data_IF_077464514571
#
_entry.id   IF_077464514571
#
_cell.length_a   1.000
_cell.length_b   1.000
_cell.length_c   1.000
_cell.angle_alpha   90.00
_cell.angle_beta   90.00
_cell.angle_gamma   90.00
#
_symmetry.space_group_name_H-M   'P 1'
#
loop_
_entity.id
_entity.type
_entity.pdbx_description
1 polymer ?
#
# COMPACT_ATOMS: atom_id res chain seq x y z
N UNK A 1 -26.20 2.71 -22.67
CA UNK A 1 -25.72 4.00 -21.92
C UNK A 1 -26.18 3.93 -20.34
N UNK A 2 -25.43 3.49 -19.44
CA UNK A 2 -25.91 3.16 -17.85
C UNK A 2 -25.73 4.81 -17.39
N UNK A 3 -26.27 5.27 -17.03
CA UNK A 3 -25.88 6.45 -16.14
C UNK A 3 -25.67 6.35 -14.71
N UNK A 4 -24.27 6.55 -14.04
CA UNK A 4 -24.09 6.76 -12.74
C UNK A 4 -25.04 7.89 -12.23
N UNK A 5 -25.57 7.26 -10.83
CA UNK A 5 -26.51 8.12 -9.95
C UNK A 5 -24.99 8.46 -8.46
N UNK A 6 -24.76 9.29 -8.57
CA UNK A 6 -23.88 9.55 -6.95
C UNK A 6 -24.89 9.66 -6.20
N UNK A 7 -24.64 8.97 -5.29
CA UNK A 7 -25.47 9.59 -3.53
C UNK A 7 -24.08 10.04 -2.89
N UNK A 8 -24.41 11.51 -2.52
CA UNK A 8 -23.70 12.15 -1.93
C UNK A 8 -24.61 12.21 -0.53
N UNK A 9 -23.63 11.46 0.89
CA UNK A 9 -24.74 11.82 1.97
C UNK A 9 -23.73 12.80 2.69
N UNK A 10 -24.11 13.82 2.83
CA UNK A 10 -23.47 14.71 3.93
C UNK A 10 -24.17 14.72 5.09
N UNK A 11 -23.51 14.66 6.10
CA UNK A 11 -24.15 14.26 7.55
C UNK A 11 -23.81 15.46 8.71
N UNK A 12 -23.80 16.05 8.59
CA UNK A 12 -23.29 17.17 9.70
C UNK A 12 -24.65 16.99 10.69
N UNK A 13 -24.16 16.81 11.95
CA UNK A 13 -24.85 16.82 12.98
C UNK A 13 -24.46 17.33 14.26
N UNK A 14 -24.81 18.93 14.53
CA UNK A 14 -24.66 19.99 15.82
C UNK A 14 -25.90 19.41 17.11
N UNK A 15 -24.83 18.98 18.57
CA UNK A 15 -25.97 19.92 19.26
C UNK A 15 -25.06 18.82 20.79
N UNK A 16 -24.07 19.32 21.36
CA UNK A 16 -24.58 20.60 22.46
C UNK A 16 -24.82 19.86 23.97
N UNK A 17 -24.23 19.49 24.40
CA UNK A 17 -25.38 19.24 26.45
C UNK A 17 -23.60 19.05 27.58
N UNK A 18 -22.69 19.71 27.94
CA UNK A 18 -22.79 19.69 29.24
C UNK A 18 -22.14 18.38 29.78
N UNK A 19 -20.24 18.70 30.54
CA UNK A 19 -19.81 17.81 31.81
C UNK A 19 -19.02 17.37 31.35
N UNK A 20 -17.96 16.94 30.82
CA UNK A 20 -16.61 16.51 32.09
C UNK A 20 -15.91 16.23 31.04
N UNK A 21 -14.84 17.42 31.40
CA UNK A 21 -13.47 17.42 30.92
C UNK A 21 -12.96 16.42 32.09
N UNK A 22 -12.30 15.13 32.14
CA UNK A 22 -10.90 15.39 32.61
C UNK A 22 -9.42 15.21 31.80
N UNK A 23 -8.61 15.74 31.28
CA UNK A 23 -7.51 15.72 31.07
C UNK A 23 -7.09 13.81 31.24
N UNK A 24 -6.84 13.35 30.60
CA UNK A 24 -5.70 12.39 30.34
C UNK A 24 -5.20 11.48 29.69
N UNK A 25 -4.20 11.49 29.49
CA UNK A 25 -3.50 10.44 28.44
C UNK A 25 -3.16 10.60 27.40
N UNK A 26 -2.74 11.50 26.09
CA UNK A 26 -1.96 11.22 25.01
C UNK A 26 -1.14 9.87 25.59
N UNK A 27 -1.44 8.61 25.44
CA UNK A 27 -0.57 8.06 24.76
C UNK A 27 -1.57 6.78 25.07
N UNK A 28 -2.05 5.89 23.87
CA UNK A 28 -2.78 4.96 23.36
C UNK A 28 -3.18 4.88 21.71
N UNK A 29 -2.60 4.88 21.12
CA UNK A 29 -2.02 3.15 20.42
C UNK A 29 -1.00 3.10 19.17
N UNK A 30 0.28 3.27 19.94
CA UNK A 30 1.35 2.67 19.24
C UNK A 30 1.61 1.16 19.16
N UNK A 31 0.74 0.58 20.30
CA UNK A 31 0.46 -0.63 20.54
C UNK A 31 -0.58 -1.48 19.66
N UNK A 32 -0.90 -1.20 18.14
CA UNK A 32 -1.83 -2.37 18.09
C UNK A 32 -0.98 -2.77 16.82
N UNK A 33 0.13 -3.03 16.55
CA UNK A 33 1.46 -3.80 15.74
C UNK A 33 2.14 -4.69 16.19
N UNK A 34 2.43 -4.76 17.33
CA UNK A 34 3.25 -5.68 18.41
C UNK A 34 2.65 -6.58 19.40
N UNK A 35 0.87 -6.80 19.00
CA UNK A 35 0.41 -7.68 19.80
C UNK A 35 -0.36 -8.69 18.91
N UNK A 36 -0.38 -8.41 17.44
CA UNK A 36 -0.66 -9.48 16.81
C UNK A 36 -0.07 -10.31 16.44
N UNK A 37 1.46 -10.42 16.95
CA UNK A 37 2.57 -11.82 16.93
C UNK A 37 2.43 -13.27 17.54
N UNK A 38 1.21 -12.41 18.73
CA UNK A 38 1.11 -13.47 20.01
C UNK A 38 -0.19 -14.59 19.80
N UNK A 39 -0.14 -15.09 18.53
CA UNK A 39 -1.20 -16.30 19.04
C UNK A 39 -1.21 -17.42 17.94
N UNK A 40 -0.07 -18.28 18.25
CA UNK A 40 -0.27 -19.80 17.23
C UNK A 40 0.51 -20.14 16.55
N UNK A 41 1.39 -20.91 16.54
CA UNK A 41 1.74 -22.15 15.24
C UNK A 41 2.83 -21.53 14.31
N UNK A 42 2.94 -20.61 13.90
CA UNK A 42 3.69 -20.42 12.55
C UNK A 42 4.42 -19.02 12.48
N UNK A 43 5.00 -18.67 13.43
CA UNK A 43 5.49 -17.15 13.60
C UNK A 43 6.92 -17.06 12.74
N UNK A 44 7.39 -18.31 12.38
CA UNK A 44 8.69 -18.07 11.38
C UNK A 44 8.14 -17.86 9.83
N UNK A 45 7.15 -18.04 9.52
CA UNK A 45 5.98 -18.22 7.98
C UNK A 45 5.49 -16.81 8.19
N UNK A 46 4.93 -16.59 9.43
CA UNK A 46 4.16 -14.82 9.63
C UNK A 46 5.68 -13.64 9.27
N UNK A 47 6.52 -14.67 10.19
CA UNK A 47 7.69 -13.32 10.05
C UNK A 47 8.34 -13.33 7.91
N UNK A 48 8.33 -14.29 7.89
CA UNK A 48 8.75 -14.34 6.15
C UNK A 48 7.87 -13.68 4.97
N UNK A 49 6.87 -13.54 5.56
CA UNK A 49 5.46 -12.97 4.80
C UNK A 49 5.50 -11.51 4.69
N UNK A 50 6.14 -11.24 6.44
CA UNK A 50 6.60 -9.97 6.89
C UNK A 50 7.27 -9.22 6.05
N UNK A 51 8.64 -9.74 6.22
CA UNK A 51 10.24 -9.39 5.37
C UNK A 51 9.29 -9.39 3.59
N UNK A 52 8.93 -10.54 3.54
CA UNK A 52 8.60 -10.66 2.03
C UNK A 52 8.11 -9.27 1.64
N UNK A 53 6.66 -8.88 2.12
CA UNK A 53 6.00 -7.77 2.21
C UNK A 53 6.97 -6.44 2.03
N UNK A 54 7.55 -6.57 3.09
CA UNK A 54 8.43 -5.02 3.56
C UNK A 54 9.41 -4.91 2.16
N UNK A 55 10.22 -6.14 2.09
CA UNK A 55 10.58 -6.33 0.68
C UNK A 55 10.39 -4.97 -0.80
N UNK A 56 9.35 -5.95 -0.88
CA UNK A 56 7.91 -5.71 -2.23
C UNK A 56 7.72 -4.08 -1.96
N UNK A 57 7.50 -3.84 -0.89
CA UNK A 57 7.14 -2.14 -0.47
C UNK A 57 8.26 -1.26 -0.90
N UNK A 58 9.56 -1.53 -0.78
CA UNK A 58 10.46 -1.14 -1.16
C UNK A 58 10.90 -1.23 -2.40
N UNK A 59 10.59 -2.47 -3.63
CA UNK A 59 10.73 -2.28 -4.63
C UNK A 59 10.15 -1.87 -5.43
N UNK A 60 8.83 -1.43 -4.82
CA UNK A 60 7.86 -0.49 -5.93
C UNK A 60 8.25 0.55 -5.25
N UNK A 61 8.78 1.22 -4.28
CA UNK A 61 8.81 2.43 -3.86
C UNK A 61 10.04 3.02 -5.30
N UNK A 62 11.39 1.84 -4.97
CA UNK A 62 12.07 2.15 -5.70
C UNK A 62 11.51 2.80 -7.39
N UNK A 63 10.99 1.54 -7.27
CA UNK A 63 10.13 1.62 -9.24
C UNK A 63 9.44 3.00 -9.35
N UNK A 64 8.61 3.44 -8.44
CA UNK A 64 8.16 4.56 -8.55
C UNK A 64 8.91 5.87 -8.18
N UNK A 65 9.92 5.71 -7.88
CA UNK A 65 10.38 7.18 -7.63
C UNK A 65 11.49 7.16 -8.83
N UNK A 66 12.11 5.97 -9.59
CA UNK A 66 12.40 5.81 -10.58
C UNK A 66 11.62 6.40 -12.05
N UNK A 67 10.18 6.24 -11.86
CA UNK A 67 9.21 6.53 -13.25
C UNK A 67 8.84 7.74 -13.05
N UNK A 68 9.05 8.82 -11.65
CA UNK A 68 8.96 9.71 -11.33
C UNK A 68 10.19 11.05 -11.42
N UNK A 69 11.25 10.04 -11.23
CA UNK A 69 12.05 10.90 -12.24
C UNK A 69 12.47 10.95 -13.34
N UNK A 70 11.55 9.82 -14.11
CA UNK A 70 12.06 10.14 -15.69
C UNK A 70 10.75 10.72 -16.15
N UNK A 71 9.72 11.13 -15.82
CA UNK A 71 8.81 11.68 -16.11
C UNK A 71 9.43 13.40 -15.91
N UNK A 72 10.03 13.48 -14.67
CA UNK A 72 10.65 14.86 -14.54
C UNK A 72 11.20 15.56 -15.87
N UNK A 73 13.18 14.31 -15.95
CA UNK A 73 13.56 14.42 -16.81
C UNK A 73 12.61 14.79 -18.40
N UNK A 74 11.80 13.95 -18.56
CA UNK A 74 10.81 14.08 -19.92
C UNK A 74 10.54 15.40 -20.27
N UNK A 75 10.12 16.18 -19.02
CA UNK A 75 9.01 17.43 -19.01
C UNK A 75 9.94 18.81 -19.67
N UNK A 76 10.92 18.58 -19.68
CA UNK A 76 11.80 19.61 -20.41
C UNK A 76 12.32 19.29 -21.60
N UNK A 77 11.83 18.32 -22.42
CA UNK A 77 12.00 17.98 -23.48
C UNK A 77 10.97 17.89 -24.79
N UNK A 78 10.60 18.86 -25.33
CA UNK A 78 9.30 18.74 -26.49
C UNK A 78 9.12 17.57 -27.34
N UNK A 79 10.58 16.84 -27.93
CA UNK A 79 10.49 15.98 -28.39
C UNK A 79 9.90 14.58 -27.31
N UNK A 80 9.73 14.34 -26.57
CA UNK A 80 9.28 12.94 -25.21
C UNK A 80 8.36 12.51 -25.64
N UNK A 81 8.63 10.80 -26.49
CA UNK A 81 7.45 10.40 -26.30
C UNK A 81 6.85 9.54 -25.47
N UNK A 82 6.13 10.42 -24.90
CA UNK A 82 5.17 9.97 -23.40
C UNK A 82 4.39 8.62 -23.51
N UNK A 83 4.04 8.22 -24.75
CA UNK A 83 3.24 7.37 -25.14
C UNK A 83 4.10 5.91 -24.41
N UNK A 84 5.23 6.06 -25.32
CA UNK A 84 5.81 5.18 -25.46
C UNK A 84 6.76 4.78 -23.59
N UNK A 85 6.94 5.82 -22.80
CA UNK A 85 7.01 5.87 -21.65
C UNK A 85 5.78 5.23 -20.86
N UNK A 86 5.16 5.64 -21.14
CA UNK A 86 3.55 4.79 -20.20
C UNK A 86 3.31 3.60 -20.44
N UNK A 87 3.94 3.18 -21.80
CA UNK A 87 3.66 1.48 -21.96
C UNK A 87 4.55 0.74 -21.47
N UNK A 88 5.81 1.63 -21.29
CA UNK A 88 7.27 1.02 -20.26
C UNK A 88 6.83 0.87 -18.96
N UNK A 89 6.41 1.98 -18.51
CA UNK A 89 5.89 2.16 -16.90
C UNK A 89 5.36 1.30 -16.55
N UNK A 90 4.27 0.73 -17.41
CA UNK A 90 2.10 -0.25 -17.08
C UNK A 90 3.44 -1.82 -17.08
N UNK A 91 4.52 -1.66 -18.09
CA UNK A 91 5.25 -3.07 -18.61
C UNK A 91 5.83 -3.13 -17.28
N UNK A 92 6.53 -2.46 -16.71
CA UNK A 92 7.16 -2.53 -15.56
C UNK A 92 6.61 -3.41 -14.18
N UNK A 93 5.18 -2.32 -14.11
CA UNK A 93 4.78 -2.58 -12.77
C UNK A 93 3.80 -4.14 -13.23
N UNK A 94 3.58 -4.34 -14.33
CA UNK A 94 3.13 -5.96 -14.70
C UNK A 94 4.02 -6.85 -14.36
N UNK A 95 5.11 -6.75 -14.77
CA UNK A 95 6.12 -7.38 -14.69
C UNK A 95 6.66 -7.82 -12.96
N UNK A 96 6.57 -6.34 -12.56
CA UNK A 96 6.80 -6.27 -10.79
C UNK A 96 5.48 -7.22 -9.87
N UNK A 97 4.43 -7.05 -10.22
CA UNK A 97 3.72 -7.36 -9.52
C UNK A 97 3.18 -9.00 -9.78
N UNK A 98 4.13 -9.30 -11.35
CA UNK A 98 3.76 -10.67 -11.23
C UNK A 98 4.72 -11.39 -10.13
N UNK A 99 5.94 -10.88 -10.51
CA UNK A 99 7.06 -11.73 -9.64
C UNK A 99 6.42 -11.45 -7.78
N UNK A 100 6.06 -10.22 -7.84
CA UNK A 100 5.40 -10.54 -6.24
C UNK A 100 4.61 -11.35 -6.12
N UNK A 101 3.58 -11.60 -6.70
CA UNK A 101 2.36 -12.90 -6.53
C UNK A 101 3.43 -14.43 -6.43
N UNK A 102 4.29 -14.38 -7.85
CA UNK A 102 4.68 -15.80 -7.79
C UNK A 102 5.80 -16.00 -6.20
N UNK A 103 6.38 -15.06 -5.82
CA UNK A 103 7.18 -15.19 -4.32
C UNK A 103 6.21 -15.44 -3.50
N UNK A 104 5.19 -14.97 -3.54
CA UNK A 104 3.87 -14.82 -2.13
C UNK A 104 3.62 -16.44 -2.04
N UNK A 105 3.13 -16.78 -3.45
CA UNK A 105 2.47 -18.00 -4.28
C UNK A 105 3.55 -19.09 -3.43
N UNK A 106 4.96 -19.04 -4.08
CA UNK A 106 5.78 -20.01 -3.36
C UNK A 106 6.07 -20.22 -1.97
N UNK A 107 6.48 -18.94 -1.35
CA UNK A 107 6.15 -18.79 0.21
C UNK A 107 4.66 -19.29 0.54
N UNK A 108 3.75 -19.66 0.27
CA UNK A 108 2.52 -20.38 0.45
C UNK A 108 2.55 -22.08 0.70
N UNK A 109 3.61 -22.05 -0.85
CA UNK A 109 3.84 -23.53 -0.81
C UNK A 109 4.92 -24.27 -0.03
N UNK A 110 5.81 -23.52 0.75
CA UNK A 110 6.49 -23.99 1.51
C UNK A 110 6.04 -24.13 2.59
N UNK A 111 5.30 -23.67 2.90
CA UNK A 111 4.10 -23.73 4.54
C UNK A 111 3.56 -24.95 4.47
N UNK A 112 3.18 -25.59 3.22
CA UNK A 112 2.03 -26.73 2.79
C UNK A 112 2.61 -27.77 2.91
N UNK A 113 4.12 -27.86 2.29
CA UNK A 113 5.38 -28.64 2.44
C UNK A 113 5.74 -29.29 3.11
#
# INVERSE_FOLDING_TARGET
>A
MTHKKLFIALAAATAVAGAAVPQAAATMTSESAATAVAQSGNSEFAQKVQELKERQHEEWRELLDAQANEIKSMQDNPDADLASLYEKHETEKKALKKRHRQEMDALKAEEKG
#
